data_IF_907437819607
#
_entry.id   IF_907437819607
#
_cell.length_a   1.000
_cell.length_b   1.000
_cell.length_c   1.000
_cell.angle_alpha   90.00
_cell.angle_beta   90.00
_cell.angle_gamma   90.00
#
_symmetry.space_group_name_H-M   'P 1'
#
loop_
_entity.id
_entity.type
_entity.pdbx_description
1 polymer ?
#
# COMPACT_ATOMS: atom_id res chain seq x y z
N UNK A 1 -5.14 -0.15 12.51
CA UNK A 1 -4.86 0.66 10.93
C UNK A 1 -4.03 1.39 10.35
N UNK A 2 -3.84 1.43 8.67
CA UNK A 2 -2.15 2.51 8.42
C UNK A 2 -2.97 2.99 7.22
N UNK A 3 -2.88 4.28 7.40
CA UNK A 3 -2.56 5.53 6.07
C UNK A 3 -2.07 4.76 5.13
N UNK A 4 -2.49 4.56 3.73
CA UNK A 4 -1.54 3.94 2.64
C UNK A 4 -1.39 4.93 1.75
N UNK A 5 -0.02 4.79 1.05
CA UNK A 5 0.56 5.89 0.05
C UNK A 5 -0.13 6.51 -0.62
N UNK A 6 0.19 7.87 -0.94
CA UNK A 6 -0.61 8.47 -1.99
C UNK A 6 -1.62 8.83 -1.91
N UNK A 7 -2.40 8.51 -0.93
CA UNK A 7 -4.24 9.28 -0.44
C UNK A 7 -4.06 10.92 0.06
N UNK A 8 -3.58 11.23 1.56
CA UNK A 8 -3.18 12.66 2.12
C UNK A 8 -2.03 12.77 1.95
N UNK A 9 -1.84 14.38 1.83
CA UNK A 9 -0.74 15.01 1.74
C UNK A 9 0.72 14.37 1.93
N UNK A 10 1.79 15.58 1.40
CA UNK A 10 2.75 15.28 1.70
C UNK A 10 3.35 15.50 3.11
N UNK A 11 2.58 16.37 4.30
CA UNK A 11 3.10 17.30 5.03
C UNK A 11 3.15 16.63 6.23
N UNK A 12 4.04 16.81 7.03
CA UNK A 12 4.03 16.47 8.43
C UNK A 12 2.47 16.87 9.37
N UNK A 13 2.17 17.91 9.17
CA UNK A 13 0.57 18.52 9.46
C UNK A 13 -0.57 18.05 9.56
N UNK A 14 -0.30 17.12 8.03
CA UNK A 14 -1.63 16.22 7.84
C UNK A 14 -1.19 14.88 8.21
N UNK A 15 -0.04 14.26 8.60
CA UNK A 15 0.19 12.91 8.81
C UNK A 15 -0.30 12.68 10.51
N UNK A 16 0.39 14.06 10.98
CA UNK A 16 -0.42 14.40 12.64
C UNK A 16 -1.85 14.09 12.60
N UNK A 17 -2.45 15.08 11.85
CA UNK A 17 -3.94 15.28 11.92
C UNK A 17 -4.63 13.57 11.37
N UNK A 18 -4.28 12.78 10.68
CA UNK A 18 -4.73 12.12 10.17
C UNK A 18 -4.60 10.81 11.68
N UNK A 19 -3.05 10.78 12.06
CA UNK A 19 -2.92 9.90 13.59
C UNK A 19 -3.70 10.70 14.84
N UNK A 20 -3.81 11.78 14.97
CA UNK A 20 -4.82 12.13 15.90
C UNK A 20 -6.94 11.58 15.87
N UNK A 21 -6.66 11.30 14.34
CA UNK A 21 -8.06 10.84 14.05
C UNK A 21 -8.14 8.98 13.62
N UNK A 22 -7.37 8.18 14.64
CA UNK A 22 -7.17 6.83 14.67
C UNK A 22 -6.53 6.28 13.50
N UNK A 23 -5.56 6.52 13.27
CA UNK A 23 -4.37 5.46 12.08
C UNK A 23 -3.58 5.83 13.36
N UNK A 24 -3.33 4.10 13.27
CA UNK A 24 -2.50 3.57 13.94
C UNK A 24 -0.84 3.23 13.42
N UNK A 25 -0.45 3.89 11.98
CA UNK A 25 0.57 4.08 11.03
C UNK A 25 0.06 5.11 9.99
N UNK A 26 1.44 5.89 9.76
CA UNK A 26 1.61 6.30 8.37
C UNK A 26 2.27 6.13 7.60
N UNK A 27 1.46 5.76 6.07
CA UNK A 27 2.76 5.84 5.30
C UNK A 27 2.48 6.90 4.04
N UNK A 28 3.99 7.39 3.68
CA UNK A 28 4.51 8.64 3.16
C UNK A 28 3.86 8.21 1.78
N UNK A 29 3.64 9.47 1.43
CA UNK A 29 3.59 9.30 -0.66
C UNK A 29 4.82 8.40 -1.29
N UNK A 30 5.12 7.92 -2.20
CA UNK A 30 6.34 7.55 -2.49
C UNK A 30 7.11 8.82 -3.32
N UNK A 31 8.24 8.38 -2.83
CA UNK A 31 9.37 9.47 -2.79
C UNK A 31 10.23 8.72 -3.70
N UNK A 32 10.95 9.78 -4.47
CA UNK A 32 11.78 9.94 -5.39
C UNK A 32 13.32 9.74 -4.79
N UNK A 33 14.33 9.81 -5.44
CA UNK A 33 15.67 10.12 -5.82
C UNK A 33 15.70 11.36 -5.89
N UNK A 34 14.18 12.38 -7.08
CA UNK A 34 14.87 13.41 -7.64
C UNK A 34 13.34 13.89 -8.08
N UNK A 35 13.09 15.42 -7.85
CA UNK A 35 11.83 16.13 -8.19
C UNK A 35 11.40 15.07 -9.06
N UNK A 36 9.74 14.89 -9.46
CA UNK A 36 8.86 14.00 -10.54
C UNK A 36 8.00 15.15 -10.38
N UNK A 37 7.70 14.99 -12.00
CA UNK A 37 6.09 15.93 -12.06
C UNK A 37 5.09 14.39 -12.55
N UNK A 38 4.36 14.76 -11.67
CA UNK A 38 2.88 13.82 -11.95
C UNK A 38 1.87 14.43 -13.69
N UNK A 39 1.30 13.82 -13.74
CA UNK A 39 0.41 13.92 -14.96
C UNK A 39 -0.56 14.46 -15.21
N UNK A 40 -0.90 15.23 -16.00
CA UNK A 40 -1.97 16.85 -16.25
C UNK A 40 -3.07 16.16 -15.57
N UNK A 41 -4.00 17.07 -15.20
CA UNK A 41 -5.41 16.68 -14.83
C UNK A 41 -6.40 16.39 -16.25
N UNK A 42 -7.69 15.81 -15.77
CA UNK A 42 -7.96 15.53 -14.64
C UNK A 42 -7.24 13.96 -14.26
N UNK A 43 -6.92 13.69 -13.01
CA UNK A 43 -6.31 12.90 -12.77
C UNK A 43 -6.69 11.53 -11.53
N UNK A 44 -7.87 12.17 -11.36
CA UNK A 44 -8.99 11.22 -10.61
C UNK A 44 -10.03 11.35 -10.87
N UNK A 45 -10.76 10.14 -10.66
CA UNK A 45 -12.48 9.93 -10.87
C UNK A 45 -12.82 9.42 -9.69
N UNK A 46 -14.02 9.79 -8.91
CA UNK A 46 -15.03 9.03 -8.42
C UNK A 46 -15.82 8.56 -8.64
N UNK A 47 -16.61 7.27 -8.04
CA UNK A 47 -18.01 7.04 -8.28
C UNK A 47 -18.64 6.46 -6.75
N UNK A 48 -19.63 5.93 -6.16
CA UNK A 48 -19.65 4.84 -5.59
C UNK A 48 -19.25 3.95 -5.00
N UNK A 49 -18.92 3.42 -6.17
CA UNK A 49 -18.41 2.13 -5.72
C UNK A 49 -16.74 1.97 -6.30
N UNK A 50 -16.44 2.84 -7.03
CA UNK A 50 -14.81 2.77 -7.14
C UNK A 50 -14.42 3.99 -7.55
N UNK A 51 -12.94 3.80 -7.38
CA UNK A 51 -12.04 5.64 -7.68
C UNK A 51 -11.14 4.84 -8.94
N UNK A 52 -10.91 5.69 -9.49
CA UNK A 52 -9.74 5.57 -10.88
C UNK A 52 -9.01 6.77 -10.93
N UNK A 53 -7.97 6.40 -10.80
CA UNK A 53 -6.48 7.34 -11.05
C UNK A 53 -5.53 6.98 -11.50
N UNK A 54 -4.98 8.16 -12.01
CA UNK A 54 -3.30 8.17 -12.95
C UNK A 54 -2.67 9.62 -12.29
N UNK A 55 -2.27 9.88 -10.96
CA UNK A 55 -1.94 10.79 -10.71
C UNK A 55 -0.23 11.21 -10.89
N UNK A 56 0.44 9.72 -11.37
CA UNK A 56 1.22 9.88 -12.21
C UNK A 56 2.74 10.32 -11.08
N UNK A 57 2.76 9.62 -10.08
CA UNK A 57 2.92 9.73 -8.87
C UNK A 57 4.18 11.07 -8.30
N UNK A 58 3.77 11.79 -8.48
CA UNK A 58 4.10 13.43 -8.31
C UNK A 58 5.25 13.88 -6.98
N UNK A 59 6.49 14.75 -7.20
CA UNK A 59 6.78 14.89 -5.82
C UNK A 59 8.00 15.69 -6.14
N UNK A 60 7.85 16.71 -5.22
CA UNK A 60 8.68 17.63 -4.57
C UNK A 60 10.18 17.66 -5.03
N UNK A 61 11.10 16.48 -4.37
CA UNK A 61 11.76 16.09 -4.44
C UNK A 61 12.50 15.92 -2.94
N UNK A 62 13.58 15.31 -3.00
CA UNK A 62 14.32 14.64 -1.72
C UNK A 62 14.45 15.73 -1.02
N UNK A 63 14.68 17.22 -1.16
CA UNK A 63 14.79 17.99 0.06
C UNK A 63 13.32 18.37 0.86
N UNK A 64 12.33 18.51 0.33
CA UNK A 64 11.13 18.38 1.08
C UNK A 64 10.71 17.68 1.39
N UNK A 65 11.00 16.43 0.83
CA UNK A 65 10.56 15.08 1.70
C UNK A 65 11.48 15.19 3.20
N UNK A 66 12.52 15.37 3.01
CA UNK A 66 13.35 15.36 4.29
C UNK A 66 12.99 16.44 5.25
N UNK A 67 12.67 17.29 4.80
CA UNK A 67 11.60 18.28 5.48
C UNK A 67 10.63 17.66 5.90
N UNK A 68 9.59 17.90 5.91
CA UNK A 68 8.45 17.06 6.24
C UNK A 68 8.82 15.87 7.00
N UNK A 69 9.59 14.67 6.67
CA UNK A 69 9.55 13.69 7.47
C UNK A 69 10.55 14.17 8.59
N UNK A 70 11.75 15.07 8.78
CA UNK A 70 12.47 15.38 9.82
C UNK A 70 11.45 16.18 11.03
N UNK A 71 11.07 16.29 10.11
CA UNK A 71 9.68 17.32 11.40
C UNK A 71 8.50 16.36 11.66
N UNK A 72 7.72 15.21 11.25
CA UNK A 72 7.36 13.93 11.69
C UNK A 72 8.27 13.63 12.85
N UNK A 73 8.88 13.23 12.66
CA UNK A 73 9.79 12.28 13.34
C UNK A 73 10.36 13.12 15.09
N UNK A 74 10.20 14.39 14.93
CA UNK A 74 10.42 14.91 16.40
C UNK A 74 9.53 14.67 17.54
N UNK A 75 8.53 14.27 16.86
CA UNK A 75 7.56 13.87 17.82
C UNK A 75 6.02 12.72 17.58
N UNK A 76 6.90 11.96 16.81
CA UNK A 76 5.89 10.99 15.81
C UNK A 76 4.87 10.30 16.77
N UNK A 77 3.53 10.65 16.60
CA UNK A 77 2.48 10.20 17.16
C UNK A 77 2.66 8.52 17.18
N UNK A 78 2.44 8.47 16.07
CA UNK A 78 2.52 6.45 15.43
C UNK A 78 4.12 6.58 14.27
N UNK A 79 3.89 5.24 14.02
CA UNK A 79 4.86 4.80 13.08
C UNK A 79 4.63 5.58 11.81
N UNK A 80 5.90 5.91 11.37
CA UNK A 80 6.04 6.73 9.93
C UNK A 80 6.75 5.24 8.79
N UNK A 81 6.00 4.88 8.33
CA UNK A 81 6.51 3.72 7.20
C UNK A 81 6.68 5.02 5.83
N UNK A 82 8.36 5.14 5.57
CA UNK A 82 9.02 5.79 4.20
C UNK A 82 8.52 5.19 2.95
N UNK A 83 7.25 5.16 1.79
CA UNK A 83 7.46 4.37 0.55
C UNK A 83 8.13 5.61 -0.04
N UNK A 84 8.96 5.08 -0.73
CA UNK A 84 9.80 5.21 -1.86
C UNK A 84 9.64 3.92 -2.97
N UNK A 85 9.99 4.67 -4.44
CA UNK A 85 9.65 4.42 -5.51
C UNK A 85 10.79 5.23 -6.54
N UNK A 86 11.10 3.79 -7.73
CA UNK A 86 12.23 4.58 -8.88
C UNK A 86 11.85 3.55 -10.22
N UNK A 87 12.79 4.31 -11.20
CA UNK A 87 12.81 3.36 -12.43
C UNK A 87 13.40 2.82 -12.54
N UNK A 88 14.49 2.52 -11.92
CA UNK A 88 15.69 1.91 -11.58
C UNK A 88 16.28 1.35 -10.70
N UNK A 89 16.87 0.31 -10.47
CA UNK A 89 17.07 -0.71 -9.28
C UNK A 89 17.94 0.41 -8.17
N UNK A 90 18.92 1.18 -8.72
CA UNK A 90 20.41 2.06 -8.62
C UNK A 90 19.30 3.42 -8.05
N UNK A 91 18.50 4.17 -8.47
CA UNK A 91 17.47 4.79 -7.38
C UNK A 91 16.49 4.66 -6.91
N UNK A 92 16.11 3.50 -6.92
CA UNK A 92 15.66 2.95 -5.30
C UNK A 92 16.75 2.64 -4.31
N UNK A 93 17.54 2.24 -4.33
CA UNK A 93 18.93 2.31 -3.53
C UNK A 93 19.14 4.32 -3.18
N UNK A 94 19.22 5.05 -3.81
CA UNK A 94 19.66 6.08 -3.75
C UNK A 94 18.51 7.28 -2.67
N UNK A 95 17.27 6.62 -3.41
CA UNK A 95 15.71 7.21 -2.34
C UNK A 95 15.90 6.71 -1.06
N UNK A 96 15.85 5.41 -0.74
CA UNK A 96 16.49 4.96 0.36
C UNK A 96 17.55 5.50 1.47
N UNK A 97 18.46 6.06 0.61
CA UNK A 97 19.73 6.63 1.22
C UNK A 97 19.64 8.28 1.75
N UNK A 98 18.61 8.89 1.05
CA UNK A 98 18.71 9.63 1.44
C UNK A 98 17.31 10.22 2.46
N UNK A 99 16.89 8.99 3.17
CA UNK A 99 15.60 8.69 3.71
C UNK A 99 15.68 7.82 5.41
N UNK A 100 16.80 6.99 4.84
CA UNK A 100 17.57 6.23 6.30
C UNK A 100 18.27 7.40 7.45
N UNK A 101 18.78 8.41 7.26
CA UNK A 101 19.21 9.53 8.05
C UNK A 101 18.05 9.65 9.52
N UNK A 102 17.02 10.37 8.36
CA UNK A 102 15.37 10.25 9.20
C UNK A 102 14.81 9.48 10.41
N UNK A 103 15.74 7.96 10.36
CA UNK A 103 14.74 7.17 10.84
C UNK A 103 13.10 7.30 10.89
N UNK A 104 12.91 6.93 10.14
CA UNK A 104 11.49 6.00 9.77
C UNK A 104 11.55 4.76 10.61
N UNK A 105 10.13 4.34 10.88
CA UNK A 105 9.98 2.86 11.77
C UNK A 105 10.00 1.63 10.64
N UNK A 106 9.88 2.23 9.51
CA UNK A 106 9.88 1.21 8.17
C UNK A 106 10.33 1.84 6.96
N UNK A 107 10.22 1.08 6.23
CA UNK A 107 10.27 1.49 4.36
C UNK A 107 9.16 0.71 4.00
N UNK A 108 8.30 0.94 2.77
CA UNK A 108 7.84 0.96 1.64
C UNK A 108 8.09 0.83 0.37
N UNK A 109 8.74 -0.32 -0.27
CA UNK A 109 9.49 -0.55 -1.62
C UNK A 109 8.30 -0.64 -2.59
N UNK A 110 7.87 0.95 -3.74
CA UNK A 110 6.71 0.46 -4.59
C UNK A 110 7.20 0.02 -5.47
N UNK A 111 6.97 -1.16 -5.67
CA UNK A 111 7.76 -1.93 -7.33
C UNK A 111 6.64 -2.12 -8.19
N UNK A 112 5.23 -1.35 -7.77
CA UNK A 112 3.87 -1.81 -8.37
C UNK A 112 3.56 -0.52 -9.08
N UNK A 113 3.95 0.11 -9.27
CA UNK A 113 3.18 1.64 -10.18
C UNK A 113 3.20 1.31 -11.83
N UNK A 114 1.82 1.12 -12.22
CA UNK A 114 1.32 0.95 -13.65
C UNK A 114 1.59 2.30 -14.51
N UNK A 115 1.80 3.40 -13.88
CA UNK A 115 1.87 4.47 -14.22
C UNK A 115 3.39 5.05 -14.93
N UNK A 116 4.16 4.18 -14.63
CA UNK A 116 5.79 4.27 -15.30
C UNK A 116 5.97 3.51 -16.16
N UNK A 117 5.24 2.64 -16.52
CA UNK A 117 5.27 1.73 -17.99
C UNK A 117 6.08 2.38 -19.32
N UNK A 118 5.54 3.35 -19.32
CA UNK A 118 5.97 4.13 -20.66
C UNK A 118 7.15 4.88 -20.45
N UNK A 119 8.03 5.33 -19.45
CA UNK A 119 9.09 5.60 -19.38
C UNK A 119 10.48 4.34 -19.24
N UNK A 120 10.02 3.64 -18.31
CA UNK A 120 10.94 2.63 -17.92
C UNK A 120 10.53 1.11 -18.15
N UNK A 121 9.62 0.78 -18.70
CA UNK A 121 8.95 -0.56 -19.53
C UNK A 121 7.95 -1.12 -18.29
N UNK A 122 7.97 -2.40 -18.50
CA UNK A 122 7.28 -3.05 -17.19
C UNK A 122 6.86 -2.95 -15.66
N UNK A 123 6.26 -2.84 -15.10
CA UNK A 123 6.74 -2.57 -13.51
C UNK A 123 7.78 -3.85 -12.89
N UNK A 124 8.14 -3.47 -11.98
CA UNK A 124 9.41 -4.40 -11.48
C UNK A 124 8.32 -5.47 -10.71
N UNK A 125 7.53 -4.96 -10.19
CA UNK A 125 6.18 -6.14 -9.51
C UNK A 125 6.07 -7.10 -10.67
N UNK A 126 6.03 -7.75 -12.26
CA UNK A 126 5.73 -8.24 -12.69
C UNK A 126 6.63 -9.04 -13.10
N UNK A 127 7.85 -9.23 -12.41
CA UNK A 127 9.00 -9.99 -12.33
C UNK A 127 9.22 -10.68 -11.30
N UNK A 128 9.35 -11.57 -11.01
CA UNK A 128 9.97 -12.38 -9.76
C UNK A 128 11.46 -11.86 -9.38
N UNK A 129 12.83 -12.13 -10.85
CA UNK A 129 13.61 -12.17 -10.46
C UNK A 129 14.02 -10.53 -10.29
N UNK A 130 13.56 -9.54 -10.79
CA UNK A 130 13.39 -8.52 -10.27
C UNK A 130 12.80 -7.27 -9.79
N UNK A 131 12.19 -8.14 -9.31
CA UNK A 131 11.36 -7.39 -7.53
C UNK A 131 12.40 -8.30 -6.58
N UNK A 132 13.44 -9.00 -6.98
CA UNK A 132 14.06 -9.59 -6.05
C UNK A 132 15.00 -8.57 -5.80
N UNK A 133 15.90 -8.43 -7.11
CA UNK A 133 16.90 -7.18 -7.04
C UNK A 133 16.49 -6.19 -6.42
N UNK A 134 15.67 -5.27 -6.81
CA UNK A 134 14.84 -4.21 -6.29
C UNK A 134 14.99 -4.45 -4.40
N UNK A 135 14.46 -5.49 -4.00
CA UNK A 135 14.59 -5.98 -3.00
C UNK A 135 15.79 -5.98 -2.27
N UNK A 136 16.69 -6.59 -2.64
CA UNK A 136 18.01 -6.76 -2.48
C UNK A 136 18.62 -5.69 -2.35
N UNK A 137 18.37 -4.65 -3.53
CA UNK A 137 19.37 -3.42 -3.23
C UNK A 137 18.67 -2.38 -2.35
N UNK A 138 17.77 -2.42 -2.16
CA UNK A 138 17.13 -1.48 -1.23
C UNK A 138 17.76 -2.47 0.69
N UNK A 139 17.81 -3.42 0.32
CA UNK A 139 17.40 -4.43 2.03
C UNK A 139 19.56 -3.80 2.12
N UNK A 140 20.11 -3.82 1.58
CA UNK A 140 21.34 -3.30 1.98
C UNK A 140 21.58 -1.99 2.25
N UNK A 141 20.63 -1.02 1.78
CA UNK A 141 20.83 0.40 2.37
C UNK A 141 20.27 0.42 3.46
N UNK A 142 18.80 -0.34 4.11
CA UNK A 142 17.82 0.47 4.85
C UNK A 142 18.21 -0.51 6.03
N UNK A 143 19.32 -1.89 6.20
CA UNK A 143 20.15 -2.39 7.24
C UNK A 143 18.79 -2.93 8.08
N UNK A 144 18.72 -3.01 9.22
CA UNK A 144 17.83 -3.41 10.45
C UNK A 144 16.38 -2.79 10.33
N UNK A 145 16.57 -1.62 9.38
CA UNK A 145 14.87 -1.01 9.63
C UNK A 145 13.78 -1.77 8.84
N UNK A 146 12.91 -1.94 9.10
CA UNK A 146 11.88 -2.95 8.70
C UNK A 146 11.47 -2.49 7.56
N UNK A 147 11.17 -2.95 6.60
CA UNK A 147 11.06 -3.21 5.07
C UNK A 147 9.85 -3.90 4.39
N UNK A 148 8.60 -3.18 4.07
CA UNK A 148 7.91 -4.25 3.00
C UNK A 148 7.91 -3.67 1.94
N UNK A 149 7.58 -4.75 0.96
CA UNK A 149 7.56 -4.41 -0.68
C UNK A 149 5.79 -4.30 -0.97
N UNK A 150 5.82 -3.49 -1.92
CA UNK A 150 4.10 -3.45 -2.01
C UNK A 150 4.17 -3.91 -3.26
N UNK A 151 3.04 -4.75 -3.96
CA UNK A 151 3.12 -5.79 -4.48
C UNK A 151 1.84 -5.33 -5.42
N UNK A 152 1.74 -5.77 -6.88
CA UNK A 152 0.61 -5.29 -7.81
C UNK A 152 0.06 -6.83 -7.85
N UNK A 153 -1.35 -6.28 -7.77
CA UNK A 153 -2.41 -7.36 -8.33
C UNK A 153 -2.65 -8.39 -9.89
N UNK A 154 -1.66 -6.99 -10.78
CA UNK A 154 -1.71 -7.40 -12.12
C UNK A 154 -0.62 -7.67 -12.46
N UNK A 155 -0.54 -9.20 -11.74
CA UNK A 155 0.59 -10.39 -11.82
C UNK A 155 -0.25 -11.78 -12.05
N UNK A 156 0.39 -12.79 -12.69
CA UNK A 156 -0.11 -14.02 -12.78
C UNK A 156 0.25 -14.59 -11.47
N UNK A 157 0.95 -14.39 -11.28
CA UNK A 157 1.24 -15.47 -9.39
C UNK A 157 2.24 -13.93 -8.54
N UNK A 158 1.18 -13.45 -7.95
CA UNK A 158 1.63 -12.68 -6.74
C UNK A 158 2.32 -13.15 -5.57
N UNK A 159 2.11 -14.59 -5.14
CA UNK A 159 2.63 -15.30 -4.45
C UNK A 159 4.40 -15.87 -4.54
N UNK A 160 4.80 -15.83 -6.07
CA UNK A 160 6.00 -16.42 -6.40
C UNK A 160 6.67 -15.47 -6.13
N UNK A 161 6.27 -14.30 -6.58
CA UNK A 161 6.80 -12.59 -6.26
C UNK A 161 7.23 -12.59 -4.41
N UNK A 162 6.57 -12.49 -3.92
CA UNK A 162 6.58 -12.53 -2.23
C UNK A 162 7.56 -13.37 -2.27
N UNK A 163 7.72 -14.61 -2.40
CA UNK A 163 8.66 -15.80 -2.28
C UNK A 163 10.03 -14.94 -2.64
N UNK A 164 10.10 -14.54 -4.13
CA UNK A 164 11.38 -13.61 -4.40
C UNK A 164 11.99 -12.87 -3.43
N UNK A 165 10.96 -11.95 -3.22
CA UNK A 165 11.00 -10.69 -2.28
C UNK A 165 12.03 -11.39 -0.77
N UNK A 166 11.13 -12.24 -0.56
CA UNK A 166 11.52 -12.90 1.08
C UNK A 166 12.58 -13.08 1.27
N UNK A 167 13.07 -14.24 0.16
CA UNK A 167 14.38 -14.65 -0.27
C UNK A 167 15.42 -13.60 -0.05
N UNK A 168 15.00 -12.50 -0.41
CA UNK A 168 16.19 -11.61 -0.22
C UNK A 168 15.90 -10.41 0.65
N UNK A 169 15.20 -10.54 1.75
CA UNK A 169 14.90 -9.70 2.87
C UNK A 169 13.97 -8.96 2.99
N UNK A 170 13.29 -9.06 2.54
CA UNK A 170 11.95 -8.39 2.98
C UNK A 170 11.05 -8.69 4.10
N UNK A 171 11.16 -8.13 4.77
CA UNK A 171 10.22 -8.50 6.39
C UNK A 171 8.67 -8.40 6.30
N UNK A 172 8.33 -7.80 5.23
CA UNK A 172 6.82 -8.25 5.28
C UNK A 172 6.13 -7.43 3.96
N UNK A 173 4.94 -7.07 3.69
CA UNK A 173 4.33 -7.01 2.50
C UNK A 173 3.27 -6.55 2.49
N UNK A 174 3.22 -5.05 1.12
CA UNK A 174 1.66 -4.46 1.39
C UNK A 174 0.52 -4.98 0.17
N UNK A 175 -0.25 -5.27 0.22
CA UNK A 175 -0.84 -6.24 -0.51
C UNK A 175 -2.73 -5.56 -0.50
N UNK A 176 -2.87 -4.67 -1.48
CA UNK A 176 -2.45 -4.43 -2.46
C UNK A 176 -2.09 -3.28 -2.84
N UNK A 177 -1.42 -2.87 -4.57
CA UNK A 177 -1.70 -1.79 -5.03
C UNK A 177 -3.28 -1.53 -5.97
N UNK A 178 -3.10 -0.83 -6.97
CA UNK A 178 -4.54 -0.65 -7.30
C UNK A 178 -4.72 -1.57 -8.86
N UNK A 179 -5.97 -1.97 -9.18
CA UNK A 179 -5.60 -3.24 -10.13
C UNK A 179 -5.76 -2.37 -11.04
N UNK A 180 -5.72 -3.16 -12.58
CA UNK A 180 -6.11 -2.40 -13.20
C UNK A 180 -4.64 -2.55 -14.95
N UNK A 181 -4.60 -1.98 -16.14
CA UNK A 181 -5.21 -0.51 -16.19
C UNK A 181 -6.76 -0.22 -16.47
N UNK A 182 -7.23 0.67 -16.14
CA UNK A 182 -8.89 0.86 -16.51
C UNK A 182 -9.05 1.80 -17.12
N UNK A 183 -10.30 1.88 -17.41
CA UNK A 183 -10.57 3.39 -18.19
C UNK A 183 -12.40 3.66 -18.15
N UNK A 184 -12.62 4.80 -18.22
CA UNK A 184 -13.28 5.45 -18.02
C UNK A 184 -13.71 6.85 -19.15
N UNK A 185 -14.80 6.61 -20.75
CA UNK A 185 -14.89 7.53 -20.99
C UNK A 185 -16.40 8.64 -20.67
N UNK A 186 -16.20 9.85 -21.08
CA UNK A 186 -17.48 11.08 -20.80
C UNK A 186 -17.99 10.82 -22.32
N UNK A 187 -19.25 10.49 -21.61
CA UNK A 187 -20.45 10.10 -22.91
C UNK A 187 -20.71 11.12 -24.61
N UNK A 188 -20.30 12.30 -23.54
CA UNK A 188 -21.16 13.41 -24.28
C UNK A 188 -19.67 14.11 -25.35
N UNK A 189 -18.40 13.77 -24.65
CA UNK A 189 -17.40 14.44 -25.23
C UNK A 189 -16.99 13.31 -26.13
N UNK A 190 -17.21 11.58 -25.56
CA UNK A 190 -16.53 10.55 -26.08
C UNK A 190 -15.06 10.21 -26.12
N UNK A 191 -14.41 10.74 -24.97
CA UNK A 191 -12.91 10.77 -24.82
C UNK A 191 -13.20 10.02 -23.23
N UNK A 192 -11.63 9.78 -22.81
CA UNK A 192 -11.29 9.15 -21.65
C UNK A 192 -11.21 10.21 -20.65
N UNK A 193 -12.19 10.16 -19.70
CA UNK A 193 -12.25 10.97 -18.59
C UNK A 193 -10.72 11.63 -18.43
N UNK A 194 -9.68 10.56 -17.58
CA UNK A 194 -8.63 10.41 -17.03
C UNK A 194 -7.90 11.47 -18.27
N UNK A 195 -7.07 11.99 -17.93
CA UNK A 195 -5.71 13.01 -18.73
C UNK A 195 -5.03 11.76 -19.64
N UNK A 196 -4.37 10.85 -18.67
CA UNK A 196 -3.46 9.76 -18.53
C UNK A 196 -4.35 8.43 -20.30
N UNK A 197 -5.69 8.94 -20.11
CA UNK A 197 -6.84 8.10 -20.81
C UNK A 197 -7.17 6.70 -19.65
N UNK A 198 -5.69 6.23 -18.75
CA UNK A 198 -6.45 4.87 -18.23
C UNK A 198 -5.67 5.32 -17.18
N UNK A 199 -6.44 4.43 -15.83
CA UNK A 199 -5.80 4.66 -14.41
C UNK A 199 -5.82 3.33 -13.76
N UNK A 200 -5.50 3.14 -12.52
CA UNK A 200 -5.39 2.21 -11.17
C UNK A 200 -6.77 2.28 -10.95
N UNK A 201 -7.45 1.12 -10.51
CA UNK A 201 -9.06 1.08 -9.90
C UNK A 201 -8.52 0.93 -8.65
N UNK A 202 -9.34 1.49 -7.47
CA UNK A 202 -8.99 1.40 -6.23
C UNK A 202 -10.69 1.54 -5.98
N UNK A 203 -11.22 1.31 -4.42
CA UNK A 203 -12.21 1.14 -4.20
C UNK A 203 -12.77 0.34 -3.49
N UNK A 204 -14.22 -0.31 -3.64
CA UNK A 204 -15.08 -0.90 -2.53
C UNK A 204 -14.70 -2.48 -3.60
N UNK A 205 -15.03 -1.65 -4.70
CA UNK A 205 -15.28 -2.99 -6.33
C UNK A 205 -13.73 -3.55 -6.03
N UNK A 206 -12.43 -3.48 -5.38
CA UNK A 206 -11.44 -4.45 -5.47
C UNK A 206 -11.00 -5.19 -4.37
N UNK A 207 -12.00 -5.00 -3.40
CA UNK A 207 -11.91 -6.02 -2.20
C UNK A 207 -11.81 -7.30 -2.50
N UNK A 208 -12.71 -8.23 -3.35
CA UNK A 208 -12.78 -9.34 -3.70
C UNK A 208 -11.18 -9.92 -3.97
N UNK A 209 -10.61 -8.97 -4.97
CA UNK A 209 -9.04 -9.08 -5.63
C UNK A 209 -8.21 -8.99 -4.39
N UNK A 210 -8.29 -7.74 -3.55
CA UNK A 210 -7.31 -8.00 -2.67
C UNK A 210 -7.27 -9.10 -1.52
N UNK A 211 -8.62 -9.47 -1.50
CA UNK A 211 -8.36 -10.76 -0.20
C UNK A 211 -7.72 -11.93 -0.78
N UNK A 212 -8.53 -11.96 -2.35
CA UNK A 212 -7.52 -13.20 -3.15
C UNK A 212 -5.88 -13.27 -3.08
N UNK A 213 -5.46 -11.93 -3.21
CA UNK A 213 -3.77 -11.58 -3.26
C UNK A 213 -3.40 -11.70 -1.91
N UNK A 214 -4.23 -11.52 -0.97
CA UNK A 214 -3.69 -11.46 0.39
C UNK A 214 -3.29 -13.15 0.99
N UNK A 215 -4.30 -13.60 0.76
CA UNK A 215 -4.43 -15.08 0.68
C UNK A 215 -3.24 -16.23 -0.17
N UNK A 216 -2.75 -15.35 -1.33
CA UNK A 216 -1.88 -16.23 -2.31
C UNK A 216 -0.51 -15.80 -1.25
N UNK A 217 -0.26 -14.20 -0.88
CA UNK A 217 0.80 -13.90 -0.61
C UNK A 217 1.28 -14.57 1.33
N UNK A 218 -0.11 -14.94 2.27
CA UNK A 218 -0.18 -15.48 3.30
C UNK A 218 0.05 -16.99 3.21
N UNK A 219 -0.28 -17.88 2.15
CA UNK A 219 0.08 -18.96 1.61
C UNK A 219 1.76 -19.01 1.05
N UNK A 220 2.08 -18.48 0.69
CA UNK A 220 2.78 -18.06 -0.18
C UNK A 220 4.11 -18.44 0.35
N UNK A 221 4.25 -17.51 2.14
CA UNK A 221 5.00 -17.02 2.72
C UNK A 221 4.84 -18.03 4.09
N UNK A 222 3.94 -18.93 4.27
CA UNK A 222 3.06 -19.98 5.35
C UNK A 222 3.06 -18.80 6.40
N UNK A 223 2.50 -17.70 6.45
CA UNK A 223 2.20 -16.97 7.30
C UNK A 223 3.28 -16.31 7.90
N UNK A 224 4.63 -16.53 7.69
CA UNK A 224 5.60 -15.64 8.31
C UNK A 224 5.96 -14.53 8.45
N UNK A 225 5.34 -13.90 6.96
CA UNK A 225 5.86 -12.13 7.02
C UNK A 225 4.44 -11.55 6.87
N UNK A 226 4.23 -10.63 8.20
CA UNK A 226 3.23 -9.67 8.26
C UNK A 226 2.90 -9.13 6.64
N UNK A 227 1.63 -8.32 6.61
CA UNK A 227 0.99 -8.06 5.57
C UNK A 227 0.05 -7.13 5.59
N UNK A 228 0.34 -5.76 5.42
CA UNK A 228 -0.93 -4.63 5.36
C UNK A 228 -1.23 -5.12 4.04
N UNK A 229 -2.57 -5.48 4.51
CA UNK A 229 -3.86 -5.78 3.48
C UNK A 229 -4.29 -4.71 3.06
N UNK A 230 -4.28 -3.68 1.95
CA UNK A 230 -4.91 -3.11 1.69
C UNK A 230 -5.71 -3.43 0.43
N UNK A 231 -6.91 -2.85 -0.22
CA UNK A 231 -7.66 -2.38 -0.64
C UNK A 231 -9.31 -2.51 -0.61
N UNK A 232 -9.93 -1.57 -0.88
CA UNK A 232 -11.63 -1.55 -1.13
C UNK A 232 -12.33 -1.83 0.99
N UNK A 233 -10.95 -1.35 1.79
CA UNK A 233 -12.01 -1.56 3.54
C UNK A 233 -12.90 0.22 3.71
N UNK A 234 -13.72 -0.11 3.95
CA UNK A 234 -14.39 0.90 4.09
C UNK A 234 -15.42 0.91 5.11
N UNK A 235 -15.13 -0.75 5.85
CA UNK A 235 -15.63 -0.72 7.43
C UNK A 235 -14.63 -1.73 8.13
N UNK A 236 -15.29 -2.12 9.54
CA UNK A 236 -14.44 -3.12 10.26
C UNK A 236 -14.80 -4.68 9.87
N UNK A 237 -16.08 -4.60 8.94
CA UNK A 237 -15.97 -5.85 8.70
C UNK A 237 -15.21 -6.21 7.17
N UNK A 238 -15.04 -5.14 6.55
CA UNK A 238 -13.89 -5.44 5.25
C UNK A 238 -12.40 -5.57 6.07
N UNK A 239 -12.34 -5.12 7.33
CA UNK A 239 -10.88 -5.03 7.59
C UNK A 239 -10.85 -6.41 8.15
N UNK A 240 -11.93 -7.38 8.52
CA UNK A 240 -12.02 -8.66 9.28
C UNK A 240 -11.94 -9.36 8.36
N UNK A 241 -12.56 -9.63 7.07
CA UNK A 241 -12.24 -10.36 6.27
C UNK A 241 -10.89 -10.26 5.78
N UNK A 242 -9.89 -9.50 5.67
CA UNK A 242 -8.99 -8.87 5.10
C UNK A 242 -7.85 -9.85 6.20
N UNK A 243 -8.20 -9.95 7.38
CA UNK A 243 -7.67 -10.22 8.34
C UNK A 243 -7.60 -11.77 8.32
N UNK A 244 -8.75 -12.00 8.15
CA UNK A 244 -9.21 -13.65 8.02
C UNK A 244 -8.34 -14.27 6.99
N UNK A 245 -7.87 -13.61 5.41
CA UNK A 245 -7.47 -13.84 4.50
C UNK A 245 -5.42 -13.69 4.30
N UNK A 246 -4.98 -13.30 5.62
CA UNK A 246 -3.71 -13.16 6.65
C UNK A 246 -3.23 -11.80 6.27
N UNK A 247 -3.90 -10.93 6.74
CA UNK A 247 -3.51 -9.59 6.83
C UNK A 247 -3.07 -9.34 8.54
N UNK A 248 -1.74 -8.91 8.32
CA UNK A 248 -1.56 -8.41 10.39
C UNK A 248 -1.97 -7.04 10.21
N UNK A 249 -1.96 -5.89 9.56
CA UNK A 249 -2.16 -4.56 9.71
C UNK A 249 -3.52 -4.39 8.36
N UNK A 250 -4.33 -3.21 8.83
CA UNK A 250 -5.36 -2.79 7.70
C UNK A 250 -4.60 -1.41 6.85
N UNK A 251 -4.53 -1.66 5.53
CA UNK A 251 -4.20 -0.11 5.23
C UNK A 251 -5.54 0.79 4.44
N UNK A 252 -5.90 1.80 4.61
CA UNK A 252 -6.58 2.51 4.10
C UNK A 252 -6.40 3.74 3.00
N UNK A 253 -6.92 3.33 2.50
CA UNK A 253 -6.96 3.95 1.00
C UNK A 253 -8.23 5.25 0.69
N UNK A 254 -8.81 4.51 -0.31
CA UNK A 254 -9.62 5.50 -1.27
C UNK A 254 -11.11 5.94 -0.30
N UNK A 255 -11.05 5.15 0.84
CA UNK A 255 -12.20 5.50 1.78
C UNK A 255 -12.25 6.91 2.95
N UNK A 256 -10.59 7.35 2.65
CA UNK A 256 -10.36 8.73 3.13
C UNK A 256 -11.09 9.68 2.26
N UNK A 257 -11.10 9.37 0.98
CA UNK A 257 -11.13 10.67 -0.10
C UNK A 257 -13.02 10.47 0.33
N UNK A 258 -13.63 9.79 0.39
CA UNK A 258 -14.94 9.69 0.75
C UNK A 258 -15.64 10.21 2.08
N UNK A 259 -14.85 9.48 2.94
CA UNK A 259 -15.32 9.48 4.60
C UNK A 259 -14.70 10.33 5.30
N UNK A 260 -13.45 10.94 4.68
CA UNK A 260 -12.45 11.66 5.50
C UNK A 260 -11.52 10.80 6.64
N UNK A 261 -10.05 11.56 7.57
CA UNK A 261 -9.84 10.85 8.11
C UNK A 261 -10.13 10.25 9.53
N UNK A 262 -11.61 10.40 9.85
CA UNK A 262 -12.21 9.53 10.52
C UNK A 262 -12.51 8.07 10.47
N UNK A 263 -12.86 7.77 9.15
CA UNK A 263 -12.81 6.44 8.54
C UNK A 263 -11.48 5.33 9.41
N UNK A 264 -10.48 6.19 10.06
CA UNK A 264 -9.84 4.95 11.04
C UNK A 264 -10.12 4.82 11.95
N UNK A 265 -11.06 5.24 12.98
CA UNK A 265 -11.54 5.04 13.98
C UNK A 265 -12.75 4.73 13.98
N UNK A 266 -13.51 4.79 12.74
CA UNK A 266 -14.75 3.96 12.52
C UNK A 266 -14.48 2.38 12.12
N UNK A 267 -13.56 2.57 11.14
CA UNK A 267 -13.69 1.21 10.83
C UNK A 267 -12.59 0.33 12.18
N UNK A 268 -12.16 0.60 13.02
CA UNK A 268 -11.47 0.40 14.22
C UNK A 268 -12.54 0.12 15.20
N UNK A 269 -13.40 0.87 15.50
CA UNK A 269 -14.91 0.78 16.39
C UNK A 269 -15.20 -0.66 15.66
N UNK A 270 -15.62 -0.50 14.01
CA UNK A 270 -16.17 -1.68 13.96
C UNK A 270 -15.53 -3.20 13.63
N UNK A 271 -14.26 -3.38 13.96
CA UNK A 271 -13.52 -4.79 13.96
C UNK A 271 -13.68 -4.68 15.86
N UNK A 272 -13.98 -3.43 16.36
CA UNK A 272 -14.23 -4.20 17.89
C UNK A 272 -15.72 -4.83 18.40
N UNK A 273 -16.34 -3.98 17.61
CA UNK A 273 -17.92 -4.28 17.80
C UNK A 273 -18.11 -5.57 17.02
N UNK A 274 -17.87 -5.91 16.00
CA UNK A 274 -17.56 -7.29 15.13
C UNK A 274 -16.72 -8.41 16.30
N UNK A 275 -15.47 -8.16 16.57
CA UNK A 275 -15.20 -9.01 17.63
C UNK A 275 -15.62 -9.39 18.81
N UNK A 276 -16.58 -8.33 19.41
CA UNK A 276 -17.15 -8.24 20.78
C UNK A 276 -18.13 -9.71 20.65
N UNK A 277 -19.40 -9.31 19.03
CA UNK A 277 -20.13 -10.22 19.28
C UNK A 277 -19.58 -11.64 19.01
N UNK A 278 -18.63 -11.59 18.01
CA UNK A 278 -18.30 -13.20 18.15
C UNK A 278 -17.09 -14.11 18.71
N UNK A 279 -17.16 -13.17 19.88
CA UNK A 279 -16.18 -13.53 21.30
C UNK A 279 -14.65 -13.92 21.24
N UNK A 280 -14.34 -13.00 20.32
CA UNK A 280 -13.11 -13.00 20.08
C UNK A 280 -12.38 -11.75 20.59
N UNK A 281 -11.47 -12.52 21.90
CA UNK A 281 -10.63 -11.47 22.83
C UNK A 281 -9.44 -11.03 22.21
N UNK A 282 -8.93 -11.78 21.09
CA UNK A 282 -7.48 -11.53 21.07
C UNK A 282 -7.62 -11.15 19.18
N UNK A 283 -8.02 -9.97 18.50
CA UNK A 283 -7.86 -10.01 16.96
C UNK A 283 -7.06 -10.50 16.61
N UNK A 284 -5.44 -10.59 17.04
CA UNK A 284 -4.66 -10.99 16.33
C UNK A 284 -4.30 -12.71 15.71
N UNK A 285 -5.53 -13.65 16.84
CA UNK A 285 -6.35 -14.94 16.27
C UNK A 285 -7.13 -14.89 15.04
N UNK A 286 -7.40 -13.56 14.32
CA UNK A 286 -8.08 -14.05 13.11
C UNK A 286 -7.09 -13.95 11.80
N UNK A 287 -5.90 -13.63 12.44
CA UNK A 287 -4.79 -13.50 10.95
C UNK A 287 -4.62 -14.98 10.52
N UNK A 288 -5.38 -15.22 9.37
CA UNK A 288 -5.08 -16.14 8.23
C UNK A 288 -5.96 -17.74 9.10
N UNK A 289 -7.00 -17.07 9.93
CA UNK A 289 -8.07 -17.77 10.21
C UNK A 289 -8.42 -18.53 9.27
N UNK A 290 -9.24 -18.12 7.92
CA UNK A 290 -9.53 -18.85 6.63
C UNK A 290 -8.59 -20.10 6.66
N UNK A 291 -7.66 -19.92 6.71
CA UNK A 291 -6.38 -21.07 5.95
C UNK A 291 -6.44 -22.28 7.35
N UNK A 292 -6.51 -21.33 8.49
CA UNK A 292 -6.66 -22.80 9.66
C UNK A 292 -8.27 -23.76 9.29
N UNK A 293 -9.19 -23.08 9.22
CA UNK A 293 -10.33 -23.63 8.66
C UNK A 293 -10.24 -24.31 7.98
N UNK A 294 -9.49 -23.90 6.47
CA UNK A 294 -9.51 -24.98 5.06
C UNK A 294 -8.68 -25.77 5.48
N UNK A 295 -8.01 -25.72 6.34
CA UNK A 295 -6.67 -26.75 6.75
C UNK A 295 -7.51 -28.01 7.69
N UNK A 296 -8.08 -27.79 8.79
CA UNK A 296 -9.28 -28.34 9.36
C UNK A 296 -10.49 -29.84 8.76
N UNK A 297 -10.91 -28.72 7.63
CA UNK A 297 -11.53 -30.07 6.55
C UNK A 297 -11.31 -30.58 5.68
N UNK A 298 -9.94 -30.01 5.62
CA UNK A 298 -9.26 -31.44 4.76
C UNK A 298 -8.46 -32.20 5.36
N UNK A 299 -8.20 -32.36 6.91
CA UNK A 299 -7.93 -33.47 7.41
C UNK A 299 -9.10 -34.69 7.95
#
# INVERSE_FOLDING_TARGET
>A
TVLASGILGITSSTWKDVAKKGAGGITTKSLWAKEHKGHPNPTIIETEHWMLNAVGLPDAGPAKAQEEIGDYMKDHPVPLIANIVAGQIDEFAKAAEGIVPLGPDAFEVNISCPNVEDEFGKPFACSAPDAAKVTAAVKKIVGDIPMFVKLSPNVDNIGEIAKACQAEGADGFTVINTVGPGMAIDLRSRMPILANKVGGLSGPAIKPIAVKCIADVYAATDGKCPIIGTGGVYTGEDAIELMLAGATLIGIGSAVARHGAEVFADVCEGMQYWCTNEGIDNIADLVGGMHKELASRSA
#
